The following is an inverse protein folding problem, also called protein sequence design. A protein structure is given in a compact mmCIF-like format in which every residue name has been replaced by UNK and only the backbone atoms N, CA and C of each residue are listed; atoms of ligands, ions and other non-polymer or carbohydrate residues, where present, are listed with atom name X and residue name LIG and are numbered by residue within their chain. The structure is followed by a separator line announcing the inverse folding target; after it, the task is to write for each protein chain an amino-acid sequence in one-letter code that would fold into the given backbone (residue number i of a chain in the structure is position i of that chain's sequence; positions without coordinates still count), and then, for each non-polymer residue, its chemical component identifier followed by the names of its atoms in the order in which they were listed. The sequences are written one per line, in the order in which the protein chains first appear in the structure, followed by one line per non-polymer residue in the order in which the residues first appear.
data_IF_332822438055
#
_entry.id   IF_332822438055
#
_cell.length_a   1.000
_cell.length_b   1.000
_cell.length_c   1.000
_cell.angle_alpha   90.00
_cell.angle_beta   90.00
_cell.angle_gamma   90.00
#
_symmetry.space_group_name_H-M   'P 1'
#
loop_
_entity.id
_entity.type
_entity.pdbx_description
1 polymer ?
#
# COMPACT_ATOMS: atom_id res chain seq x y z
N UNK A 1 -7.86 -18.55 8.67
CA UNK A 1 -6.87 -17.07 8.02
C UNK A 1 -7.30 -16.39 7.40
N UNK A 2 -6.84 -15.48 7.70
CA UNK A 2 -8.06 -14.06 7.27
C UNK A 2 -6.49 -13.03 6.73
N UNK A 3 -7.21 -13.22 5.36
CA UNK A 3 -6.26 -12.13 4.32
C UNK A 3 -7.00 -10.91 4.26
N UNK A 4 -6.11 -9.65 4.37
CA UNK A 4 -6.36 -8.50 4.21
C UNK A 4 -5.76 -8.02 2.99
N UNK A 5 -6.17 -6.81 1.92
CA UNK A 5 -5.64 -6.49 0.79
C UNK A 5 -6.07 -5.09 1.12
N UNK A 6 -4.76 -4.02 1.04
CA UNK A 6 -4.72 -2.67 1.13
C UNK A 6 -4.24 -1.54 -0.28
N UNK A 7 -4.65 -1.15 -1.05
CA UNK A 7 -4.98 -1.05 -2.39
C UNK A 7 -4.34 0.76 -2.23
N UNK A 8 -3.49 1.44 -3.29
CA UNK A 8 -3.14 2.50 -3.21
C UNK A 8 -2.07 2.77 -3.89
N UNK A 9 -1.90 4.02 -4.41
CA UNK A 9 -0.71 4.57 -5.50
C UNK A 9 0.21 4.53 -4.66
N UNK A 10 -0.10 5.00 -3.54
CA UNK A 10 1.21 4.98 -2.47
C UNK A 10 2.69 5.77 -3.20
N UNK A 11 2.30 7.23 -3.60
CA UNK A 11 3.01 7.72 -4.37
C UNK A 11 3.84 9.16 -3.48
N UNK A 12 4.18 9.23 -2.31
CA UNK A 12 4.73 8.22 -1.65
C UNK A 12 4.36 7.77 -0.68
N UNK A 13 4.45 6.50 0.39
CA UNK A 13 3.95 6.34 1.41
C UNK A 13 4.29 6.84 2.29
N UNK A 14 2.95 7.19 3.09
CA UNK A 14 2.96 7.95 4.29
C UNK A 14 2.43 7.97 5.95
N UNK A 15 2.90 8.29 6.73
CA UNK A 15 2.57 7.88 8.11
C UNK A 15 1.43 7.45 8.53
N UNK A 16 0.56 8.09 7.37
CA UNK A 16 -0.89 7.81 7.49
C UNK A 16 -0.96 6.09 7.13
N UNK A 17 -0.68 5.91 5.89
CA UNK A 17 -0.42 4.46 5.39
C UNK A 17 0.21 3.37 6.53
N UNK A 18 1.30 3.90 6.92
CA UNK A 18 1.99 3.07 7.73
C UNK A 18 0.95 2.65 9.01
N UNK A 19 0.27 3.60 9.71
CA UNK A 19 -0.58 3.60 10.56
C UNK A 19 -1.34 2.55 10.56
N UNK A 20 -1.99 2.96 8.99
CA UNK A 20 -3.18 1.37 8.67
C UNK A 20 -2.43 0.22 8.65
N UNK A 21 -1.46 0.06 8.01
CA UNK A 21 -1.00 -1.56 8.09
C UNK A 21 -0.35 -1.68 9.22
N UNK A 22 -0.20 -0.97 10.31
CA UNK A 22 0.38 -1.51 11.86
C UNK A 22 -0.70 -1.52 12.46
N UNK A 23 -2.00 -1.36 12.22
CA UNK A 23 -3.32 -1.46 13.07
C UNK A 23 -3.79 -3.02 12.20
N UNK A 24 -3.62 -3.07 11.21
CA UNK A 24 -4.55 -4.03 9.76
C UNK A 24 -3.72 -5.82 10.88
N UNK A 25 -2.27 -5.23 10.44
CA UNK A 25 -1.45 -6.92 11.07
C UNK A 25 -1.48 -7.06 11.82
N UNK A 26 -2.75 -6.48 13.30
CA UNK A 26 -3.25 -6.79 14.16
C UNK A 26 -4.14 -7.81 14.41
N UNK A 27 -4.55 -7.55 13.17
CA UNK A 27 -6.46 -8.12 13.14
C UNK A 27 -6.43 -9.16 12.57
N UNK A 28 -5.54 -9.38 11.19
CA UNK A 28 -5.42 -10.30 9.79
C UNK A 28 -4.25 -10.89 9.90
N UNK A 29 -4.03 -12.30 9.58
CA UNK A 29 -2.61 -13.02 9.12
C UNK A 29 -2.11 -12.59 8.28
N UNK A 30 -2.77 -12.42 7.34
CA UNK A 30 -2.19 -11.88 6.09
C UNK A 30 -2.47 -10.43 5.46
N UNK A 31 -1.37 -9.14 5.49
CA UNK A 31 -1.70 -8.21 4.92
C UNK A 31 -0.95 -8.47 3.07
N UNK A 32 -1.41 -7.68 2.41
CA UNK A 32 -1.14 -7.46 1.12
C UNK A 32 -1.47 -5.92 0.81
N UNK A 33 -0.31 -5.58 0.27
CA UNK A 33 -0.18 -3.96 -0.02
C UNK A 33 -0.14 -3.93 -1.42
N UNK A 34 -1.09 -3.78 -2.11
CA UNK A 34 -1.48 -3.57 -4.01
C UNK A 34 -0.75 -2.07 -4.55
N UNK A 35 0.17 -2.36 -4.75
CA UNK A 35 0.58 -0.75 -5.43
C UNK A 35 0.20 -0.61 -6.79
N UNK A 36 -0.58 0.54 -6.94
CA UNK A 36 -1.73 0.72 -7.98
C UNK A 36 -0.28 1.44 -9.19
N UNK A 37 -0.12 0.95 -10.41
CA UNK A 37 0.80 0.78 -11.32
C UNK A 37 0.40 2.31 -12.06
N UNK A 38 -1.23 2.09 -12.60
CA UNK A 38 -1.59 2.76 -13.60
C UNK A 38 -1.26 4.11 -13.90
N UNK A 39 -0.81 4.35 -15.32
CA UNK A 39 -0.10 4.91 -15.81
C UNK A 39 -0.78 6.75 -16.19
N UNK A 40 -2.34 6.53 -15.93
CA UNK A 40 -2.49 7.79 -16.26
C UNK A 40 -2.16 9.10 -15.56
N UNK A 41 -2.05 8.84 -14.28
CA UNK A 41 -1.30 9.74 -13.09
C UNK A 41 0.04 10.25 -13.37
N UNK A 42 0.13 11.23 -13.56
CA UNK A 42 1.52 11.91 -13.15
C UNK A 42 2.12 11.71 -11.70
N UNK A 43 2.83 10.35 -11.30
CA UNK A 43 3.16 10.03 -10.43
C UNK A 43 4.86 10.60 -10.37
N UNK A 44 4.72 10.94 -8.61
CA UNK A 44 6.53 11.43 -8.28
C UNK A 44 7.39 10.52 -8.57
N UNK A 45 7.12 8.91 -8.07
CA UNK A 45 7.93 8.25 -7.70
C UNK A 45 7.70 6.90 -9.38
N UNK A 46 8.41 6.41 -9.47
CA UNK A 46 8.04 5.11 -10.86
C UNK A 46 7.26 4.12 -10.31
N UNK A 47 7.06 3.01 -10.52
CA UNK A 47 6.36 1.68 -10.26
C UNK A 47 7.47 1.26 -8.72
N UNK A 48 8.63 0.89 -9.98
CA UNK A 48 9.90 0.32 -8.56
C UNK A 48 10.21 0.93 -7.59
N UNK A 49 10.77 2.52 -7.59
CA UNK A 49 10.73 2.82 -6.51
C UNK A 49 9.45 3.15 -5.11
N UNK A 50 8.44 2.63 -5.99
CA UNK A 50 7.26 2.58 -4.68
C UNK A 50 7.04 0.90 -4.28
N UNK A 51 7.59 0.04 -4.59
CA UNK A 51 7.51 -1.37 -4.42
C UNK A 51 8.64 -1.93 -3.33
#
# INVERSE_FOLDING_TARGET
MKIAVYPGSFDPITNGHLNIIERTIKIVDKLIVAVAVDSKKSTLFSAQERT
#
